data_IF_856533686466
#
_entry.id   IF_856533686466
#
_cell.length_a   1.000
_cell.length_b   1.000
_cell.length_c   1.000
_cell.angle_alpha   90.00
_cell.angle_beta   90.00
_cell.angle_gamma   90.00
#
_symmetry.space_group_name_H-M   'P 1'
#
loop_
_entity.id
_entity.type
_entity.pdbx_description
1 polymer ?
#
# COMPACT_ATOMS: atom_id res chain seq x y z
N UNK A 1 16.17 -5.60 -33.99
CA UNK A 1 17.14 -4.26 -33.51
C UNK A 1 16.62 -2.56 -33.48
N UNK A 2 15.49 -2.81 -32.22
CA UNK A 2 14.17 -1.79 -32.26
C UNK A 2 14.96 -1.17 -30.69
N UNK A 3 16.19 -1.78 -29.30
CA UNK A 3 16.27 -1.64 -28.31
C UNK A 3 16.19 -0.07 -27.91
N UNK A 4 16.47 0.87 -28.78
CA UNK A 4 17.47 2.52 -28.42
C UNK A 4 15.85 3.21 -29.06
N UNK A 5 14.76 1.97 -30.14
CA UNK A 5 13.03 3.35 -30.10
C UNK A 5 12.90 2.85 -29.14
N UNK A 6 12.55 1.73 -28.36
CA UNK A 6 12.18 1.21 -26.86
C UNK A 6 12.76 1.73 -25.61
N UNK A 7 14.23 2.41 -25.70
CA UNK A 7 14.22 3.25 -24.16
C UNK A 7 13.82 4.76 -24.76
N UNK A 8 14.19 4.55 -25.99
CA UNK A 8 13.70 6.93 -26.08
C UNK A 8 12.20 6.67 -25.76
N UNK A 9 11.32 5.73 -26.28
CA UNK A 9 9.66 5.59 -26.09
C UNK A 9 9.62 5.73 -24.50
N UNK A 10 10.42 4.78 -23.61
CA UNK A 10 9.95 4.57 -21.90
C UNK A 10 10.51 6.10 -21.49
N UNK A 11 11.51 7.06 -22.04
CA UNK A 11 12.48 7.98 -21.80
C UNK A 11 11.48 9.01 -21.86
N UNK A 12 10.57 9.43 -22.93
CA UNK A 12 9.48 10.15 -23.02
C UNK A 12 8.48 9.98 -22.12
N UNK A 13 7.68 8.76 -22.27
CA UNK A 13 6.56 8.59 -21.58
C UNK A 13 6.80 8.92 -20.02
N UNK A 14 8.32 8.44 -19.42
CA UNK A 14 8.61 9.03 -18.20
C UNK A 14 8.35 10.73 -17.82
N UNK A 15 8.89 11.68 -18.69
CA UNK A 15 9.04 12.54 -18.73
C UNK A 15 7.91 12.99 -19.08
N UNK A 16 7.02 13.17 -19.80
CA UNK A 16 5.21 13.38 -19.67
C UNK A 16 4.66 13.42 -18.30
N UNK A 17 4.70 11.91 -18.14
CA UNK A 17 4.50 11.42 -16.57
C UNK A 17 5.12 12.38 -15.79
N UNK A 18 6.15 12.74 -15.42
CA UNK A 18 6.73 13.83 -14.52
C UNK A 18 6.10 15.44 -14.45
N UNK A 19 6.29 15.60 -16.07
CA UNK A 19 5.93 17.20 -16.12
C UNK A 19 4.58 16.94 -16.01
N UNK A 20 3.39 16.00 -16.35
CA UNK A 20 2.36 16.33 -15.80
C UNK A 20 1.95 16.27 -14.04
N UNK A 21 2.95 15.02 -13.56
CA UNK A 21 2.65 15.60 -11.99
C UNK A 21 3.27 16.93 -11.71
N UNK A 22 4.15 17.05 -11.93
CA UNK A 22 4.59 18.92 -11.21
C UNK A 22 3.35 20.33 -11.58
N UNK A 23 2.42 19.62 -12.37
CA UNK A 23 1.51 20.66 -12.47
C UNK A 23 0.28 20.45 -12.45
N UNK A 24 0.20 19.26 -11.31
CA UNK A 24 -0.84 18.57 -10.73
C UNK A 24 -1.31 19.71 -8.99
N UNK A 25 -2.25 20.38 -8.86
CA UNK A 25 -2.31 20.61 -7.76
C UNK A 25 -2.12 19.86 -6.43
N UNK A 26 -1.05 20.64 -5.81
CA UNK A 26 -1.38 19.79 -4.46
C UNK A 26 -1.94 20.40 -3.46
N UNK A 27 -3.23 19.56 -2.72
CA UNK A 27 -3.84 19.98 -1.48
C UNK A 27 -3.58 19.38 -0.53
N UNK A 28 -2.88 19.96 0.77
CA UNK A 28 -2.06 19.80 1.48
C UNK A 28 -2.69 20.17 2.93
N UNK A 29 -3.43 18.71 3.43
CA UNK A 29 -4.54 18.44 4.67
C UNK A 29 -3.94 17.45 5.40
N UNK A 30 -2.94 17.98 6.70
CA UNK A 30 -3.11 17.41 7.41
C UNK A 30 -3.24 17.40 9.05
N UNK A 31 -3.82 16.13 9.32
CA UNK A 31 -4.71 15.97 10.48
C UNK A 31 -3.91 14.98 11.32
N UNK A 32 -3.55 14.83 12.08
CA UNK A 32 -2.41 13.92 12.81
C UNK A 32 -3.67 12.85 13.69
N UNK A 33 -4.72 13.21 13.68
CA UNK A 33 -5.60 11.72 14.41
C UNK A 33 -6.06 10.90 13.22
N UNK A 34 -5.83 11.78 11.76
CA UNK A 34 -6.64 11.01 11.02
C UNK A 34 -5.08 9.71 10.37
N UNK A 35 -4.19 10.44 10.56
CA UNK A 35 -3.26 9.70 9.83
C UNK A 35 -2.89 8.26 10.65
N UNK A 36 -3.00 8.42 12.44
CA UNK A 36 -3.19 7.25 12.87
C UNK A 36 -4.28 6.22 12.64
N UNK A 37 -5.11 6.25 12.30
CA UNK A 37 -6.17 5.40 11.70
C UNK A 37 -5.74 4.87 10.41
N UNK A 38 -5.17 5.63 9.73
CA UNK A 38 -4.54 4.98 8.41
C UNK A 38 -3.79 3.92 8.39
N UNK A 39 -2.89 3.95 9.64
CA UNK A 39 -1.87 2.84 10.47
C UNK A 39 -2.77 1.56 10.35
N UNK A 40 -3.61 1.70 11.32
CA UNK A 40 -4.31 1.36 12.16
C UNK A 40 -5.18 0.18 10.58
N UNK A 41 -5.75 0.62 10.02
CA UNK A 41 -6.69 0.59 8.52
C UNK A 41 -5.67 -0.41 7.65
N UNK A 42 -4.37 -0.01 7.17
CA UNK A 42 -3.19 -0.96 6.89
C UNK A 42 -2.77 -2.12 7.64
N UNK A 43 -2.52 -1.91 8.93
CA UNK A 43 -2.18 -3.04 9.72
C UNK A 43 -3.47 -3.84 9.30
N UNK A 44 -4.66 -3.69 9.78
CA UNK A 44 -6.16 -4.47 9.68
C UNK A 44 -6.23 -5.19 8.17
N UNK A 45 -5.84 -4.53 7.74
CA UNK A 45 -5.65 -4.83 5.73
C UNK A 45 -4.65 -6.63 5.50
N UNK A 46 -3.45 -6.18 6.13
CA UNK A 46 -2.14 -6.60 5.92
C UNK A 46 -2.10 -8.32 7.07
N UNK A 47 -2.80 -8.03 7.96
CA UNK A 47 -3.69 -9.41 8.99
C UNK A 47 -4.15 -9.93 8.27
N UNK A 48 -5.61 -9.24 7.75
CA UNK A 48 -6.68 -9.91 7.20
C UNK A 48 -6.20 -10.88 6.20
N UNK A 49 -5.33 -10.09 5.62
CA UNK A 49 -5.09 -10.70 3.87
C UNK A 49 -3.90 -11.49 4.21
N UNK A 50 -2.96 -11.84 5.32
CA UNK A 50 -2.34 -12.97 5.30
C UNK A 50 -2.65 -13.70 5.89
N UNK A 51 -3.73 -13.65 6.61
CA UNK A 51 -4.14 -14.98 7.59
C UNK A 51 -5.31 -15.74 6.52
N UNK A 52 -5.91 -14.78 5.70
CA UNK A 52 -6.87 -15.47 4.62
C UNK A 52 -5.53 -16.14 3.17
N UNK A 53 -4.42 -15.41 2.88
CA UNK A 53 -3.35 -16.01 2.30
C UNK A 53 -2.72 -17.61 2.68
N UNK A 54 -2.29 -17.36 3.68
CA UNK A 54 -1.50 -18.67 4.70
C UNK A 54 -2.54 -19.70 5.26
N UNK A 55 -3.27 -18.97 6.14
CA UNK A 55 -4.17 -20.29 7.40
C UNK A 55 -5.43 -20.49 6.37
N UNK A 56 -6.15 -19.65 5.64
CA UNK A 56 -6.90 -20.22 5.16
C UNK A 56 -6.45 -20.80 3.83
N UNK A 57 -5.48 -20.95 3.19
CA UNK A 57 -4.88 -21.31 1.56
C UNK A 57 -5.82 -20.96 0.54
N UNK A 58 -6.43 -19.64 0.88
CA UNK A 58 -6.87 -19.23 -0.75
C UNK A 58 -6.53 -18.24 -1.55
N UNK A 59 -4.76 -18.49 -1.23
CA UNK A 59 -3.65 -17.74 -1.99
C UNK A 59 -4.09 -16.33 -2.00
N UNK A 60 -3.09 -15.64 -2.37
CA UNK A 60 -2.46 -14.16 -2.11
C UNK A 60 -3.49 -13.28 -2.94
N UNK A 61 -3.94 -13.61 -4.37
CA UNK A 61 -4.78 -12.82 -4.63
C UNK A 61 -6.61 -13.01 -4.43
N UNK A 62 -6.52 -13.87 -4.31
CA UNK A 62 -8.01 -13.91 -3.75
C UNK A 62 -8.07 -13.37 -2.27
N UNK A 63 -7.62 -13.35 -1.94
CA UNK A 63 -7.24 -12.95 -0.06
C UNK A 63 -7.30 -10.96 -0.06
N UNK A 64 -6.09 -10.36 -1.43
CA UNK A 64 -6.41 -9.81 -0.97
C UNK A 64 -7.67 -8.74 -2.19
N UNK A 65 -8.04 -9.54 -3.04
CA UNK A 65 -9.48 -9.45 -4.07
C UNK A 65 -10.53 -9.03 -2.61
N UNK A 66 -10.64 -10.10 -2.20
CA UNK A 66 -11.45 -10.30 -1.26
C UNK A 66 -11.42 -8.88 -0.10
N UNK A 67 -10.56 -8.49 0.57
CA UNK A 67 -9.95 -7.94 1.48
C UNK A 67 -10.12 -6.53 0.87
N UNK A 68 -9.90 -6.30 0.10
CA UNK A 68 -10.19 -4.91 -0.77
C UNK A 68 -11.39 -4.56 -1.05
N UNK A 69 -12.20 -5.63 -2.06
CA UNK A 69 -13.91 -5.65 -1.80
C UNK A 69 -14.63 -5.05 -0.65
N UNK A 70 -14.29 -6.07 0.37
CA UNK A 70 -15.01 -5.51 1.33
C UNK A 70 -14.54 -4.14 2.36
N UNK A 71 -13.54 -3.43 1.92
CA UNK A 71 -12.77 -2.32 2.24
C UNK A 71 -13.25 -1.30 1.35
N UNK A 72 -13.83 -1.66 0.29
CA UNK A 72 -14.46 -0.45 -0.89
C UNK A 72 -16.19 -0.45 0.11
N UNK A 73 -16.40 -0.93 0.90
CA UNK A 73 -17.83 -0.95 1.60
C UNK A 73 -17.92 0.24 2.43
N UNK A 74 -16.61 0.04 3.25
CA UNK A 74 -15.99 1.07 4.59
C UNK A 74 -16.58 2.70 4.27
N UNK A 75 -17.12 2.87 3.00
CA UNK A 75 -17.38 4.69 3.12
C UNK A 75 -18.72 4.47 2.70
N UNK A 76 -19.30 3.26 2.74
CA UNK A 76 -21.00 3.15 2.78
C UNK A 76 -21.62 3.21 4.22
N UNK A 77 -20.75 3.51 4.94
CA UNK A 77 -21.33 3.16 6.54
C UNK A 77 -21.49 4.48 7.01
N UNK A 78 -20.69 5.32 6.70
CA UNK A 78 -20.92 7.33 6.94
C UNK A 78 -20.15 8.06 6.07
N UNK A 79 -20.67 8.19 4.99
CA UNK A 79 -20.15 9.19 3.73
C UNK A 79 -20.26 10.19 3.97
N UNK A 80 -20.60 11.36 5.46
CA UNK A 80 -19.74 12.22 5.47
C UNK A 80 -18.77 11.91 6.22
N UNK A 81 -18.14 10.92 6.93
CA UNK A 81 -16.42 11.32 7.00
C UNK A 81 -15.85 11.11 6.27
N UNK A 82 -14.65 12.15 6.44
CA UNK A 82 -13.47 12.21 5.13
C UNK A 82 -12.42 10.97 5.60
N UNK A 83 -12.44 10.06 7.26
CA UNK A 83 -11.86 9.02 7.36
C UNK A 83 -12.42 7.61 6.39
N UNK A 84 -13.34 7.78 6.09
CA UNK A 84 -14.02 6.62 5.85
C UNK A 84 -13.80 6.65 4.40
N UNK A 85 -13.12 7.54 3.59
CA UNK A 85 -12.99 7.55 2.39
C UNK A 85 -11.64 7.46 2.26
N UNK A 86 -10.56 7.46 3.17
CA UNK A 86 -9.31 7.40 3.22
C UNK A 86 -8.92 5.73 3.50
N UNK A 87 -9.89 4.92 4.01
CA UNK A 87 -10.15 3.55 4.65
C UNK A 87 -9.81 2.82 3.37
N UNK A 88 -10.55 2.64 2.50
CA UNK A 88 -10.10 1.88 1.49
C UNK A 88 -8.55 1.51 0.92
N UNK A 89 -7.99 2.47 -0.08
CA UNK A 89 -6.62 2.68 -0.49
C UNK A 89 -5.65 2.14 1.09
N UNK A 90 -6.04 2.45 2.53
CA UNK A 90 -5.34 2.26 3.10
C UNK A 90 -5.08 0.88 3.36
N UNK A 91 -6.16 0.17 3.63
CA UNK A 91 -6.92 -1.03 3.94
C UNK A 91 -6.41 -2.30 2.69
N UNK A 92 -6.27 -1.48 1.37
CA UNK A 92 -5.88 -1.93 0.43
C UNK A 92 -4.05 -2.19 0.14
N UNK A 93 -3.30 -1.00 0.72
CA UNK A 93 -1.99 -0.82 0.98
C UNK A 93 -1.70 -1.67 1.70
N UNK A 94 -2.60 -2.20 3.09
CA UNK A 94 -2.16 -3.62 3.71
C UNK A 94 -2.14 -4.65 3.27
N UNK A 95 -3.64 -4.81 2.39
CA UNK A 95 -3.63 -6.19 1.88
C UNK A 95 -2.66 -6.44 0.90
N UNK A 96 -2.04 -5.68 0.34
CA UNK A 96 -0.67 -6.04 -0.98
C UNK A 96 1.02 -6.74 0.49
N UNK A 97 0.49 -5.30 1.47
CA UNK A 97 1.68 -6.33 2.35
C UNK A 97 1.67 -7.97 2.63
N UNK A 98 0.07 -8.37 3.22
CA UNK A 98 0.10 -9.56 3.13
C UNK A 98 -0.20 -10.50 2.27
N UNK A 99 -0.07 -10.00 1.24
CA UNK A 99 0.17 -10.93 0.03
C UNK A 99 1.46 -11.97 -0.05
N UNK A 100 2.30 -11.55 1.15
CA UNK A 100 3.71 -11.91 1.07
C UNK A 100 4.25 -13.28 1.28
N UNK A 101 4.53 -13.90 0.44
CA UNK A 101 4.51 -15.73 0.97
C UNK A 101 4.76 -15.91 2.11
N UNK A 102 5.14 -17.00 2.93
CA UNK A 102 5.42 -17.53 4.01
C UNK A 102 6.96 -17.67 4.18
N UNK A 103 7.31 -17.70 2.96
CA UNK A 103 9.08 -17.78 2.93
C UNK A 103 9.83 -17.26 3.30
N UNK A 104 9.11 -15.48 2.78
CA UNK A 104 9.79 -14.39 2.88
C UNK A 104 9.06 -13.46 4.48
N UNK A 105 8.06 -13.97 4.89
CA UNK A 105 7.05 -13.27 6.14
C UNK A 105 7.06 -15.01 7.30
N UNK A 106 7.75 -15.04 8.03
CA UNK A 106 7.66 -16.34 8.67
C UNK A 106 6.55 -16.41 9.44
N UNK A 107 6.14 -15.15 10.31
CA UNK A 107 4.93 -14.82 11.17
C UNK A 107 4.40 -13.84 10.96
N UNK A 108 2.81 -13.84 11.94
CA UNK A 108 2.30 -12.75 12.02
C UNK A 108 2.79 -11.54 12.59
N UNK A 109 3.37 -11.61 13.02
CA UNK A 109 4.84 -10.51 14.04
C UNK A 109 5.41 -9.49 12.87
N UNK A 110 5.84 -10.53 12.13
CA UNK A 110 6.63 -10.09 11.27
C UNK A 110 5.68 -9.12 10.21
N UNK A 111 4.50 -9.78 9.66
CA UNK A 111 3.55 -8.74 8.77
C UNK A 111 2.36 -7.81 9.62
N UNK A 112 2.93 -7.40 10.56
CA UNK A 112 2.37 -6.86 11.93
C UNK A 112 3.11 -5.57 11.56
N UNK A 113 4.65 -5.74 11.55
CA UNK A 113 5.42 -4.78 11.99
C UNK A 113 5.33 -4.24 10.47
N UNK A 114 5.47 -4.91 9.02
CA UNK A 114 5.37 -4.39 8.10
C UNK A 114 4.58 -3.31 7.77
N UNK A 115 2.75 -3.82 8.30
CA UNK A 115 1.60 -3.06 7.92
C UNK A 115 1.97 -1.63 9.03
N UNK A 116 2.21 -1.47 10.38
CA UNK A 116 2.93 -0.55 10.73
C UNK A 116 3.73 0.51 9.94
N UNK A 117 4.96 0.16 9.14
CA UNK A 117 5.81 0.53 8.26
C UNK A 117 4.89 0.80 7.38
N UNK A 118 4.07 0.06 6.34
CA UNK A 118 3.43 0.55 5.19
C UNK A 118 2.56 1.68 5.52
N UNK A 119 1.75 1.62 6.74
CA UNK A 119 0.52 2.67 6.90
C UNK A 119 1.79 4.14 7.17
N UNK A 120 2.86 4.36 7.73
CA UNK A 120 3.51 5.34 8.16
C UNK A 120 4.12 5.97 7.08
N UNK A 121 4.79 5.04 6.09
CA UNK A 121 5.35 5.66 4.23
C UNK A 121 3.78 6.01 3.83
N UNK A 122 2.73 5.55 4.01
CA UNK A 122 1.97 5.90 3.61
C UNK A 122 0.87 7.23 3.76
N UNK A 123 0.82 7.50 4.99
CA UNK A 123 1.06 8.78 5.58
C UNK A 123 2.09 10.10 5.10
N UNK A 124 3.73 9.51 4.92
CA UNK A 124 4.53 10.34 4.46
C UNK A 124 4.02 10.38 2.75
N UNK A 125 3.66 9.47 2.55
CA UNK A 125 3.30 9.43 1.18
C UNK A 125 2.05 10.60 0.36
N UNK A 126 1.47 10.77 1.60
CA UNK A 126 0.27 11.22 1.83
C UNK A 126 -0.29 12.55 -0.03
N UNK A 127 0.75 13.41 0.40
CA UNK A 127 0.78 14.46 -0.73
C UNK A 127 2.14 14.41 -1.55
N UNK A 128 2.10 13.05 -1.79
CA UNK A 128 2.88 12.67 -2.75
C UNK A 128 2.94 11.31 -3.89
N UNK A 129 2.59 11.18 -5.04
CA UNK A 129 2.21 10.85 -5.79
C UNK A 129 0.94 10.51 -5.92
N UNK A 130 -0.14 11.44 -5.63
CA UNK A 130 -1.69 11.41 -5.94
C UNK A 130 -2.37 11.72 -7.41
N UNK A 131 -3.03 10.60 -7.48
CA UNK A 131 -3.45 9.95 -8.88
C UNK A 131 -2.69 9.02 -9.33
N UNK A 132 -1.07 8.66 -8.59
CA UNK A 132 -0.47 7.87 -9.73
C UNK A 132 -1.02 6.49 -9.39
N UNK A 133 -1.01 5.62 -10.07
CA UNK A 133 -1.12 4.32 -10.16
C UNK A 133 0.18 3.81 -9.50
N UNK A 134 0.38 2.25 -8.83
CA UNK A 134 1.30 1.86 -8.33
C UNK A 134 1.77 2.43 -6.86
N UNK A 135 1.12 2.94 -6.77
CA UNK A 135 1.92 3.84 -5.10
C UNK A 135 1.56 2.78 -4.03
N UNK A 136 0.25 2.32 -3.99
CA UNK A 136 0.27 1.46 -2.71
C UNK A 136 1.46 -0.01 -2.95
N UNK A 137 1.53 -0.30 -4.24
CA UNK A 137 2.37 -1.03 -4.20
C UNK A 137 3.58 -1.31 -3.93
N UNK A 138 3.97 0.02 -4.47
CA UNK A 138 5.54 0.12 -3.73
C UNK A 138 5.79 0.56 -2.33
N UNK A 139 4.67 0.90 -1.90
CA UNK A 139 5.28 1.62 -0.61
C UNK A 139 4.63 -0.23 0.00
N UNK A 140 4.01 -0.88 -0.01
CA UNK A 140 3.98 -2.12 0.39
C UNK A 140 5.07 -3.09 0.05
N UNK A 141 5.55 -3.31 -1.27
CA UNK A 141 6.75 -3.56 -1.24
C UNK A 141 7.76 -3.00 -0.40
N UNK A 142 8.43 -1.62 -0.02
CA UNK A 142 9.15 -0.78 0.85
C UNK A 142 8.75 -1.14 2.15
N UNK A 143 7.97 -1.54 2.56
CA UNK A 143 7.56 -1.70 4.20
C UNK A 143 8.08 -3.12 3.99
N UNK A 144 8.03 -4.30 3.21
CA UNK A 144 8.17 -5.59 3.28
C UNK A 144 9.88 -5.78 3.57
N UNK A 145 10.30 -4.95 2.28
CA UNK A 145 11.78 -5.10 2.42
C UNK A 145 12.35 -4.46 3.86
N UNK A 146 12.34 -3.45 4.06
CA UNK A 146 12.62 -2.65 4.86
C UNK A 146 12.73 -3.52 6.53
N UNK A 147 11.75 -4.24 6.33
CA UNK A 147 10.62 -5.42 8.11
C UNK A 147 12.27 -6.80 7.64
N UNK A 148 12.24 -7.05 6.42
CA UNK A 148 13.53 -7.99 6.15
C UNK A 148 14.59 -7.50 5.99
N UNK A 149 14.89 -6.27 6.35
CA UNK A 149 16.00 -5.60 6.75
C UNK A 149 16.46 -5.87 8.50
N UNK A 150 15.16 -5.08 8.27
CA UNK A 150 15.73 -5.25 10.20
C UNK A 150 15.18 -6.45 10.74
N UNK A 151 14.69 -7.23 10.41
CA UNK A 151 14.66 -8.51 10.65
C UNK A 151 16.37 -9.08 10.67
N UNK A 152 16.85 -9.30 9.58
CA UNK A 152 18.38 -10.05 8.98
C UNK A 152 19.48 -9.25 9.67
N UNK A 153 19.38 -8.08 10.06
CA UNK A 153 20.40 -7.11 10.49
C UNK A 153 20.30 -7.70 12.10
N UNK A 154 19.49 -7.43 12.51
CA UNK A 154 19.06 -7.69 14.57
C UNK A 154 19.27 -8.98 15.06
N UNK A 155 19.25 -9.74 13.94
CA UNK A 155 19.49 -11.89 14.09
C UNK A 155 19.87 -12.48 13.52
#
# INVERSE_FOLDING_TARGET
MNAPLVLLFLGIISVLISLAYFKAPRQEERYFIKDLYLILFAVTGALSTFFINIELKYGPVLAAGFIGTLASFVPSINRKSNLLKEAPPAIYCGAFVGMTSASVAPNLKFILLAGIIAGSILILSKNIFNGFGGKLGTIAFGSIAITSAILYTLF
#
